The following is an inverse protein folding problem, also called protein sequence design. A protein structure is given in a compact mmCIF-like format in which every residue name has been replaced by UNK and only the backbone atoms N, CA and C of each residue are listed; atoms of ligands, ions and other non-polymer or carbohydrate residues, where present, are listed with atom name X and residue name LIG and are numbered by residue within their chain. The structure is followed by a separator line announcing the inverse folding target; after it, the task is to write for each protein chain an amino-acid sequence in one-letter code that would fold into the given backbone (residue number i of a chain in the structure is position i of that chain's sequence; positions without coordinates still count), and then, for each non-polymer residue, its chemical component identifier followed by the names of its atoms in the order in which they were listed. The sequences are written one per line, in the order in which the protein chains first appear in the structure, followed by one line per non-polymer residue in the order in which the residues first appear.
data_IF_079802136229
#
_entry.id   IF_079802136229
#
_cell.length_a   1.000
_cell.length_b   1.000
_cell.length_c   1.000
_cell.angle_alpha   90.00
_cell.angle_beta   90.00
_cell.angle_gamma   90.00
#
_symmetry.space_group_name_H-M   'P 1'
#
loop_
_entity.id
_entity.type
_entity.pdbx_description
1 polymer ?
#
# COMPACT_ATOMS: atom_id res chain seq x y z
N UNK A 1 8.03 -7.88 -9.93
CA UNK A 1 8.92 -8.14 -8.89
C UNK A 1 9.88 -8.40 -9.75
N UNK A 2 11.06 -7.83 -9.50
CA UNK A 2 12.46 -8.40 -9.95
C UNK A 2 13.15 -9.37 -8.39
N UNK A 3 13.77 -9.93 -8.68
CA UNK A 3 14.87 -10.73 -8.08
C UNK A 3 15.78 -9.79 -7.55
N UNK A 4 15.51 -9.10 -5.70
CA UNK A 4 16.54 -8.40 -5.37
C UNK A 4 17.24 -9.50 -5.15
N UNK A 5 18.77 -9.58 -4.86
CA UNK A 5 19.39 -9.97 -3.85
C UNK A 5 18.70 -10.03 -2.26
N UNK A 6 18.49 -10.54 -1.19
CA UNK A 6 18.19 -10.73 -0.28
C UNK A 6 19.03 -10.98 0.53
N UNK A 7 19.62 -10.09 1.17
CA UNK A 7 20.66 -11.62 2.31
C UNK A 7 20.29 -11.64 3.64
N UNK A 8 20.19 -12.63 4.36
CA UNK A 8 20.11 -13.41 5.35
C UNK A 8 19.68 -12.31 6.46
N UNK A 9 18.52 -12.27 6.96
CA UNK A 9 18.47 -11.30 8.14
C UNK A 9 17.25 -10.19 8.26
N UNK A 10 17.11 -9.90 6.61
CA UNK A 10 16.30 -8.42 6.54
C UNK A 10 15.17 -8.66 6.64
N UNK A 11 14.40 -7.52 7.37
CA UNK A 11 12.96 -7.61 7.82
C UNK A 11 12.38 -6.54 6.51
N UNK A 12 11.62 -7.27 5.83
CA UNK A 12 10.87 -6.65 4.57
C UNK A 12 9.49 -6.32 5.25
N UNK A 13 8.84 -5.25 5.23
CA UNK A 13 7.26 -5.06 4.59
C UNK A 13 7.01 -4.81 3.42
N UNK A 14 6.08 -5.00 3.17
CA UNK A 14 5.63 -5.27 1.48
C UNK A 14 4.35 -4.75 1.82
N UNK A 15 4.42 -3.62 1.15
CA UNK A 15 2.97 -3.09 0.93
C UNK A 15 2.28 -2.99 -0.35
N UNK A 16 1.65 -3.37 -1.02
CA UNK A 16 0.95 -3.66 -2.40
C UNK A 16 -0.47 -3.10 -2.17
N UNK A 17 -0.69 -1.67 -3.06
CA UNK A 17 -1.62 -0.77 -3.18
C UNK A 17 -1.82 -0.67 -4.30
N UNK A 18 -3.29 0.19 -4.86
CA UNK A 18 -4.03 0.16 -6.56
C UNK A 18 -2.51 1.88 -6.45
N UNK A 19 -2.51 1.71 -7.72
CA UNK A 19 -1.38 2.98 -8.06
C UNK A 19 -2.33 4.47 -8.94
N UNK A 20 -1.49 5.41 -9.13
CA UNK A 20 -1.81 6.15 -9.63
C UNK A 20 -2.66 6.39 -10.71
N UNK A 21 -2.90 4.98 -11.47
CA UNK A 21 -4.05 5.16 -12.17
C UNK A 21 -5.63 5.51 -12.50
N UNK A 22 -5.63 4.65 -10.97
CA UNK A 22 -7.55 5.12 -10.50
C UNK A 22 -7.92 3.57 -10.82
N UNK A 23 -7.13 2.75 -11.45
CA UNK A 23 -7.50 1.63 -11.94
C UNK A 23 -7.72 0.40 -10.49
N UNK A 24 -7.87 1.26 -9.72
CA UNK A 24 -7.69 -0.05 -8.38
C UNK A 24 -6.86 -1.05 -8.13
N UNK A 25 -6.68 -1.78 -7.00
CA UNK A 25 -6.27 -3.05 -6.91
C UNK A 25 -7.22 -4.13 -6.63
N UNK A 26 -6.76 -5.37 -7.21
CA UNK A 26 -8.28 -6.50 -7.40
C UNK A 26 -7.42 -7.06 -6.22
N UNK A 27 -8.29 -7.41 -5.31
CA UNK A 27 -8.35 -7.93 -4.10
C UNK A 27 -7.96 -9.58 -4.94
N UNK A 28 -7.09 -10.36 -3.93
CA UNK A 28 -7.11 -11.71 -4.10
C UNK A 28 -7.96 -12.68 -4.26
N UNK A 29 -8.98 -12.63 -3.35
CA UNK A 29 -10.56 -13.21 -3.78
C UNK A 29 -11.42 -13.02 -4.64
N UNK A 30 -11.37 -11.20 -5.18
CA UNK A 30 -12.43 -11.35 -6.59
C UNK A 30 -11.11 -11.67 -7.59
N UNK A 31 -9.87 -11.80 -7.74
CA UNK A 31 -8.95 -12.38 -8.58
C UNK A 31 -9.67 -13.78 -8.70
N UNK A 32 -9.96 -14.42 -7.53
CA UNK A 32 -10.05 -16.21 -7.23
C UNK A 32 -11.33 -16.22 -8.20
N UNK A 33 -12.17 -15.21 -7.62
CA UNK A 33 -13.65 -15.29 -8.25
C UNK A 33 -13.86 -15.01 -10.02
N UNK A 34 -12.94 -14.26 -10.51
CA UNK A 34 -13.34 -14.23 -11.66
C UNK A 34 -12.62 -15.08 -12.78
N UNK A 35 -11.03 -15.77 -12.01
CA UNK A 35 -11.15 -17.03 -12.49
C UNK A 35 -11.70 -18.10 -12.56
N UNK A 36 -12.25 -18.42 -11.67
CA UNK A 36 -13.63 -19.16 -11.81
C UNK A 36 -14.58 -19.14 -12.67
N UNK A 37 -15.25 -18.19 -12.48
CA UNK A 37 -16.22 -17.59 -13.68
C UNK A 37 -15.52 -17.57 -14.93
N UNK A 38 -13.95 -17.48 -15.85
CA UNK A 38 -13.71 -17.42 -16.70
C UNK A 38 -13.40 -19.23 -17.25
N UNK A 39 -13.22 -20.00 -16.35
CA UNK A 39 -12.86 -21.63 -16.69
C UNK A 39 -14.48 -21.90 -16.76
N UNK A 40 -15.60 -21.28 -16.68
CA UNK A 40 -16.93 -22.04 -17.37
C UNK A 40 -16.63 -21.44 -19.07
N UNK A 41 -15.89 -19.84 -19.52
CA UNK A 41 -15.85 -19.96 -21.06
C UNK A 41 -14.54 -20.42 -21.87
N UNK A 42 -13.79 -20.39 -20.75
CA UNK A 42 -12.32 -20.88 -21.97
C UNK A 42 -11.31 -21.21 -20.75
N UNK A 43 -9.76 -21.90 -21.41
CA UNK A 43 -8.76 -22.14 -20.40
C UNK A 43 -7.91 -21.03 -20.06
N UNK A 44 -7.09 -21.25 -19.14
CA UNK A 44 -6.03 -20.47 -18.55
C UNK A 44 -4.91 -21.49 -18.87
N UNK A 45 -3.60 -21.38 -20.04
CA UNK A 45 -2.26 -21.92 -19.89
C UNK A 45 -1.45 -20.94 -20.39
N UNK A 46 -0.23 -21.69 -19.88
CA UNK A 46 1.16 -20.28 -19.98
C UNK A 46 0.65 -18.95 -19.44
N UNK A 47 -0.09 -18.31 -18.73
CA UNK A 47 -0.38 -17.30 -18.36
C UNK A 47 -1.10 -16.60 -19.20
N UNK A 48 -1.85 -17.06 -20.72
CA UNK A 48 -2.92 -16.53 -21.75
C UNK A 48 -4.41 -17.54 -21.09
N UNK A 49 -5.16 -16.71 -21.16
CA UNK A 49 -6.65 -17.54 -21.51
C UNK A 49 -7.29 -17.31 -23.06
N UNK A 50 -7.55 -18.60 -22.96
CA UNK A 50 -8.59 -19.09 -24.81
C UNK A 50 -9.31 -18.87 -24.27
N UNK A 51 -10.62 -18.61 -25.46
CA UNK A 51 -11.89 -19.15 -25.63
C UNK A 51 -12.67 -18.77 -26.46
N UNK A 52 -13.55 -19.73 -26.99
CA UNK A 52 -14.53 -19.42 -28.33
C UNK A 52 -15.19 -19.02 -28.33
N UNK A 53 -15.24 -18.02 -29.41
CA UNK A 53 -17.13 -17.44 -29.89
C UNK A 53 -18.02 -17.97 -30.22
N UNK A 54 -19.00 -17.58 -30.26
CA UNK A 54 -20.49 -17.93 -30.82
C UNK A 54 -19.80 -18.77 -32.24
N UNK A 55 -19.25 -18.16 -33.04
CA UNK A 55 -19.24 -18.40 -34.27
C UNK A 55 -17.73 -19.27 -34.50
N UNK A 56 -17.53 -19.74 -33.25
CA UNK A 56 -16.40 -21.01 -33.25
C UNK A 56 -15.14 -20.04 -33.13
N UNK A 57 -14.80 -18.97 -33.22
CA UNK A 57 -13.48 -17.87 -33.29
C UNK A 57 -12.49 -18.05 -32.07
N UNK A 58 -11.50 -19.02 -32.06
CA UNK A 58 -10.54 -18.32 -31.29
C UNK A 58 -10.13 -17.28 -30.64
N UNK A 59 -10.40 -16.95 -29.27
CA UNK A 59 -9.45 -15.67 -29.14
C UNK A 59 -8.34 -15.67 -28.01
N UNK A 60 -7.93 -15.14 -27.87
CA UNK A 60 -6.73 -15.28 -26.49
C UNK A 60 -6.47 -13.93 -26.46
N UNK A 61 -6.37 -13.82 -24.48
CA UNK A 61 -5.53 -12.59 -23.66
C UNK A 61 -4.49 -12.68 -22.32
N UNK A 62 -4.11 -11.94 -22.58
CA UNK A 62 -3.42 -12.04 -20.93
C UNK A 62 -4.48 -12.84 -20.22
N UNK A 63 -4.31 -13.61 -19.39
CA UNK A 63 -4.52 -14.01 -18.16
C UNK A 63 -5.01 -13.10 -16.85
N UNK A 64 -4.23 -11.92 -16.69
CA UNK A 64 -4.04 -11.32 -16.10
C UNK A 64 -5.09 -10.46 -16.37
N UNK A 65 -4.88 -9.90 -17.42
CA UNK A 65 -6.17 -9.02 -18.12
C UNK A 65 -7.36 -9.59 -18.00
N UNK A 66 -7.95 -10.62 -18.83
CA UNK A 66 -9.07 -11.17 -18.25
C UNK A 66 -9.65 -11.51 -17.22
N UNK A 67 -8.77 -11.98 -16.56
CA UNK A 67 -9.20 -11.51 -14.85
C UNK A 67 -9.61 -10.32 -14.56
N UNK A 68 -9.05 -9.44 -14.73
CA UNK A 68 -9.32 -7.77 -14.18
C UNK A 68 -10.26 -7.43 -14.84
N UNK A 69 -10.44 -7.81 -16.30
CA UNK A 69 -11.99 -7.42 -17.33
C UNK A 69 -13.40 -7.91 -16.57
N UNK A 70 -12.93 -9.45 -16.64
CA UNK A 70 -14.17 -10.12 -15.82
C UNK A 70 -14.66 -9.37 -14.64
N UNK A 71 -13.78 -9.33 -13.70
CA UNK A 71 -13.95 -8.90 -12.03
C UNK A 71 -14.60 -7.34 -12.15
N UNK A 72 -14.44 -6.63 -13.23
CA UNK A 72 -14.37 -5.13 -13.02
C UNK A 72 -15.20 -4.64 -14.26
N UNK A 73 -15.66 -5.67 -15.13
CA UNK A 73 -16.12 -4.74 -15.99
C UNK A 73 -15.50 -4.01 -17.27
N UNK A 74 -14.08 -3.84 -16.92
CA UNK A 74 -13.68 -2.46 -18.10
C UNK A 74 -12.28 -3.27 -18.07
N UNK A 75 -11.98 -2.59 -19.52
CA UNK A 75 -11.11 -3.09 -20.12
C UNK A 75 -9.42 -2.66 -19.47
N UNK A 76 -8.47 -3.55 -18.90
CA UNK A 76 -7.28 -3.26 -18.44
C UNK A 76 -6.54 -2.14 -19.33
N UNK A 77 -6.17 -1.26 -19.16
CA UNK A 77 -5.27 -0.13 -19.46
C UNK A 77 -4.25 0.23 -19.23
N UNK A 78 -3.26 -0.40 -19.12
CA UNK A 78 -1.65 -0.13 -18.45
C UNK A 78 -1.34 1.41 -18.69
N UNK A 79 -1.09 1.82 -17.63
CA UNK A 79 -1.19 3.77 -16.98
C UNK A 79 0.57 3.71 -17.46
N UNK A 80 0.97 4.81 -18.30
CA UNK A 80 2.29 5.20 -18.39
C UNK A 80 3.22 5.42 -17.47
N UNK A 81 3.96 4.61 -17.28
CA UNK A 81 5.26 4.77 -16.27
C UNK A 81 5.61 6.31 -15.66
N UNK A 82 5.51 6.19 -14.44
CA UNK A 82 5.93 8.01 -13.75
C UNK A 82 7.57 7.95 -13.75
N UNK A 83 8.36 6.59 -13.58
CA UNK A 83 9.46 6.57 -13.43
C UNK A 83 10.04 5.23 -14.04
N UNK A 84 11.29 5.91 -14.63
CA UNK A 84 12.04 5.33 -15.43
C UNK A 84 13.11 4.44 -15.03
N UNK A 85 13.54 4.64 -13.42
CA UNK A 85 14.02 3.91 -12.84
C UNK A 85 13.84 4.16 -11.13
N UNK A 86 14.37 3.57 -10.27
CA UNK A 86 14.67 3.09 -8.82
C UNK A 86 14.79 4.71 -8.49
N UNK A 87 14.15 5.08 -7.74
CA UNK A 87 13.92 6.22 -6.38
C UNK A 87 14.55 5.52 -4.96
N UNK A 88 16.20 6.18 -5.20
CA UNK A 88 17.18 5.76 -4.26
C UNK A 88 17.16 6.63 -2.93
N UNK A 89 16.83 6.74 -1.83
CA UNK A 89 16.49 7.63 -0.81
C UNK A 89 17.46 7.52 0.14
N UNK A 90 18.62 7.84 0.61
CA UNK A 90 19.40 7.95 2.02
C UNK A 90 18.62 8.37 3.07
N UNK A 91 18.18 7.73 3.81
CA UNK A 91 16.96 8.57 5.12
C UNK A 91 17.69 9.29 6.17
N UNK A 92 19.19 8.80 6.25
CA UNK A 92 19.88 9.68 7.15
C UNK A 92 19.72 10.64 6.65
N UNK A 93 20.01 11.42 5.64
CA UNK A 93 20.29 12.64 5.30
C UNK A 93 19.01 13.41 4.94
N UNK A 94 17.78 13.06 5.78
CA UNK A 94 16.90 14.02 6.06
C UNK A 94 16.52 14.53 7.42
N UNK A 95 16.13 15.52 7.85
CA UNK A 95 16.16 16.40 8.84
C UNK A 95 14.62 15.74 9.33
N UNK A 96 14.56 15.38 11.17
CA UNK A 96 13.39 15.83 11.42
C UNK A 96 12.59 17.30 11.63
N UNK A 97 11.27 17.30 11.56
CA UNK A 97 10.34 18.11 11.77
C UNK A 97 9.30 18.54 12.48
N UNK A 98 9.83 18.85 13.88
CA UNK A 98 8.63 19.01 14.95
C UNK A 98 7.37 19.17 14.35
N UNK A 99 6.47 18.83 15.08
CA UNK A 99 4.77 18.78 14.37
C UNK A 99 4.17 19.97 15.31
N UNK A 100 3.35 20.58 15.25
CA UNK A 100 2.04 21.39 16.41
C UNK A 100 2.08 20.97 17.40
N UNK A 101 2.67 18.99 17.81
CA UNK A 101 2.33 18.08 18.81
C UNK A 101 3.86 18.10 19.11
N UNK A 102 3.85 18.88 20.73
CA UNK A 102 5.41 18.54 21.81
C UNK A 102 5.75 17.30 21.31
N UNK A 103 6.80 16.96 21.25
CA UNK A 103 7.09 15.06 21.06
C UNK A 103 7.40 14.40 20.05
N UNK A 104 6.17 15.37 19.05
CA UNK A 104 5.84 14.41 18.01
C UNK A 104 6.79 14.85 16.53
N UNK A 105 7.39 14.58 15.97
CA UNK A 105 8.37 14.38 15.00
C UNK A 105 7.97 13.86 13.43
N UNK A 106 8.02 14.46 11.84
CA UNK A 106 7.83 13.79 10.93
C UNK A 106 9.26 14.26 10.14
N UNK A 107 9.49 13.37 9.25
CA UNK A 107 10.35 13.47 8.40
C UNK A 107 9.99 12.53 7.06
N UNK A 108 9.91 13.41 6.53
CA UNK A 108 8.81 13.24 4.71
C UNK A 108 9.91 12.96 3.80
N UNK A 109 9.96 11.77 3.34
CA UNK A 109 10.85 11.37 2.32
C UNK A 109 10.69 11.46 0.79
N UNK A 110 9.58 11.64 0.24
CA UNK A 110 8.99 12.18 -0.63
C UNK A 110 7.36 11.82 -0.87
N UNK A 111 7.00 12.89 -1.72
CA UNK A 111 5.37 12.28 -2.32
C UNK A 111 5.65 12.31 -3.89
N UNK A 112 4.79 11.41 -4.09
CA UNK A 112 4.96 10.80 -5.49
C UNK A 112 3.16 10.98 -6.44
N UNK A 113 3.82 10.71 -7.18
CA UNK A 113 2.82 10.78 -8.60
C UNK A 113 1.40 11.69 -8.42
N UNK A 114 0.36 12.56 -9.21
CA UNK A 114 -0.50 13.24 -8.83
C UNK A 114 -1.00 12.73 -8.26
N UNK A 115 -1.36 11.62 -7.77
CA UNK A 115 -2.47 11.06 -6.22
C UNK A 115 -1.66 11.09 -5.23
N UNK A 116 -0.70 12.04 -5.22
CA UNK A 116 -0.32 11.94 -3.21
C UNK A 116 0.44 10.63 -2.98
N UNK A 117 0.60 10.03 -3.17
CA UNK A 117 1.24 9.23 -2.27
C UNK A 117 2.45 9.17 -1.57
N UNK A 118 2.58 8.96 -0.24
CA UNK A 118 3.68 9.82 0.29
C UNK A 118 4.30 8.90 1.40
N UNK A 119 5.45 8.76 1.65
CA UNK A 119 6.43 8.34 2.47
C UNK A 119 7.23 9.10 3.09
N UNK A 120 6.91 8.72 4.35
CA UNK A 120 7.17 9.32 5.87
C UNK A 120 7.88 8.75 6.81
N UNK A 121 8.74 9.24 7.74
CA UNK A 121 8.43 8.64 8.80
C UNK A 121 7.57 9.35 10.11
N UNK A 122 7.45 8.62 11.41
CA UNK A 122 7.16 9.50 12.50
C UNK A 122 7.72 9.20 13.88
N UNK A 123 8.21 10.02 13.84
CA UNK A 123 8.66 9.84 15.81
C UNK A 123 8.11 10.23 16.94
N UNK A 124 8.01 9.73 17.79
CA UNK A 124 7.02 9.73 18.98
C UNK A 124 7.69 9.79 20.18
N UNK A 125 8.04 10.48 20.96
CA UNK A 125 8.92 10.73 21.78
C UNK A 125 8.23 10.40 22.95
N UNK A 126 9.12 9.35 23.96
CA UNK A 126 8.40 8.73 25.17
C UNK A 126 7.43 9.90 26.17
N UNK A 127 6.11 9.63 26.38
CA UNK A 127 5.21 10.25 27.11
C UNK A 127 4.69 11.01 26.12
N UNK A 128 4.73 11.43 24.77
CA UNK A 128 4.36 12.40 23.88
C UNK A 128 3.20 11.38 23.48
N UNK A 129 1.86 11.99 22.89
CA UNK A 129 0.85 12.05 22.45
C UNK A 129 0.98 12.24 20.90
N UNK A 130 0.73 11.42 20.10
CA UNK A 130 0.25 11.14 18.41
C UNK A 130 -1.42 11.04 18.20
N UNK A 131 -1.85 12.25 18.30
CA UNK A 131 -3.37 12.76 17.72
C UNK A 131 -3.12 12.29 15.76
N UNK A 132 -3.34 11.16 16.03
CA UNK A 132 -3.38 11.07 14.55
C UNK A 132 -4.53 11.62 13.37
N UNK A 133 -4.88 12.52 14.00
CA UNK A 133 -5.60 13.58 13.11
C UNK A 133 -7.07 13.51 12.07
N UNK A 134 -7.27 13.71 11.05
CA UNK A 134 -8.08 13.45 10.31
C UNK A 134 -7.62 13.48 9.27
N UNK A 135 -7.75 12.90 8.26
CA UNK A 135 -7.09 12.45 6.93
C UNK A 135 -8.03 12.29 5.63
N UNK A 136 -7.56 12.82 4.26
CA UNK A 136 -8.15 12.62 3.07
C UNK A 136 -8.25 11.09 2.60
N UNK A 137 -7.23 10.39 3.08
CA UNK A 137 -6.20 8.88 1.94
C UNK A 137 -5.92 8.16 3.60
N UNK A 138 -6.36 6.92 2.75
CA UNK A 138 -6.01 5.91 3.95
C UNK A 138 -4.50 5.95 3.96
N UNK A 139 -4.06 5.85 5.32
CA UNK A 139 -2.90 6.02 5.85
C UNK A 139 -2.42 4.85 6.83
N UNK A 140 -1.21 3.87 6.45
CA UNK A 140 -0.55 2.66 6.76
C UNK A 140 0.24 3.22 7.55
N UNK A 141 0.49 2.86 8.76
CA UNK A 141 1.66 3.33 10.10
C UNK A 141 2.16 1.61 10.47
N UNK A 142 3.24 1.58 10.29
CA UNK A 142 3.99 0.15 10.75
C UNK A 142 5.36 0.52 12.27
N UNK A 143 4.85 0.37 13.16
CA UNK A 143 5.79 0.72 13.97
C UNK A 143 7.24 -0.01 14.29
N UNK A 144 8.79 0.56 13.67
CA UNK A 144 9.85 -0.16 13.58
C UNK A 144 10.40 -0.42 14.79
N UNK A 145 9.76 0.68 15.72
CA UNK A 145 10.78 0.59 17.10
C UNK A 145 9.82 1.33 18.06
N UNK A 146 9.74 1.02 19.61
CA UNK A 146 8.56 1.32 20.65
C UNK A 146 7.93 0.77 21.18
N UNK A 147 7.02 1.19 21.69
CA UNK A 147 5.51 0.57 22.19
C UNK A 147 4.55 1.79 22.71
N UNK A 148 3.37 1.66 21.85
CA UNK A 148 2.29 2.52 22.09
C UNK A 148 1.12 2.09 22.88
N UNK A 149 0.10 2.72 23.30
CA UNK A 149 -1.06 2.29 23.86
C UNK A 149 -2.02 3.38 23.15
N UNK A 150 -3.36 2.38 22.60
CA UNK A 150 -4.48 3.01 22.02
C UNK A 150 -5.53 2.49 22.37
N UNK A 151 -6.16 3.66 22.98
CA UNK A 151 -7.69 2.71 23.17
C UNK A 151 -7.29 1.91 24.53
N UNK A 152 -6.21 1.79 25.12
CA UNK A 152 -6.11 1.08 27.01
C UNK A 152 -5.54 -0.01 26.17
N UNK A 153 -5.01 -0.75 24.75
CA UNK A 153 -4.40 -1.52 24.35
C UNK A 153 -3.20 -1.20 23.96
N UNK A 154 -2.06 -2.36 24.43
CA UNK A 154 -0.56 -1.96 24.45
C UNK A 154 -0.18 -2.79 23.45
N UNK A 155 0.72 -2.07 22.55
CA UNK A 155 1.49 -2.70 21.28
C UNK A 155 2.46 -2.29 21.44
N UNK A 156 3.57 -3.35 20.63
CA UNK A 156 4.76 -3.88 20.69
C UNK A 156 5.36 -3.48 19.04
N UNK A 157 6.68 -3.44 18.78
CA UNK A 157 6.98 -3.47 17.69
C UNK A 157 6.81 -4.31 16.74
N UNK A 158 6.43 -4.49 15.76
CA UNK A 158 6.38 -4.61 13.92
C UNK A 158 4.68 -4.57 13.69
N UNK A 159 4.04 -3.84 15.03
CA UNK A 159 2.75 -3.76 15.05
C UNK A 159 2.25 -2.71 13.90
N UNK A 160 1.36 -3.09 12.63
CA UNK A 160 1.05 -2.37 11.86
C UNK A 160 -0.45 -1.93 12.22
N UNK A 161 -1.22 -0.30 11.72
CA UNK A 161 -1.90 0.28 11.71
C UNK A 161 -2.36 0.82 10.80
N UNK A 162 -3.78 0.54 10.15
CA UNK A 162 -4.37 1.28 8.75
C UNK A 162 -5.59 2.04 9.79
N UNK A 163 -5.39 3.48 9.05
CA UNK A 163 -5.98 4.61 9.46
C UNK A 163 -6.84 4.80 8.07
N UNK A 164 -8.67 4.63 8.18
CA UNK A 164 -8.93 5.44 7.02
C UNK A 164 -9.34 6.51 7.15
N UNK A 165 -10.02 7.12 6.19
CA UNK A 165 -10.94 8.64 5.94
C UNK A 165 -12.20 8.43 6.64
N UNK A 166 -12.65 7.86 7.13
CA UNK A 166 -13.51 7.62 7.57
C UNK A 166 -13.41 7.31 9.47
N UNK A 167 -11.99 7.19 9.53
CA UNK A 167 -11.68 7.40 11.25
C UNK A 167 -11.79 8.48 11.72
N UNK A 168 -12.63 8.74 12.89
CA UNK A 168 -11.85 9.69 13.62
C UNK A 168 -10.56 9.91 14.09
N UNK A 169 -10.53 10.86 14.78
CA UNK A 169 -8.75 11.15 15.25
C UNK A 169 -8.56 10.15 16.54
N UNK A 170 -7.65 10.12 16.54
CA UNK A 170 -7.43 8.88 17.72
C UNK A 170 -5.69 8.95 18.32
N UNK A 171 -5.77 9.43 19.62
CA UNK A 171 -4.20 9.43 20.37
C UNK A 171 -3.99 8.06 20.36
N UNK A 172 -2.52 8.09 19.89
CA UNK A 172 -1.30 7.17 20.09
C UNK A 172 -0.56 7.56 21.40
N UNK A 173 -0.15 6.90 22.59
CA UNK A 173 0.51 7.55 23.54
C UNK A 173 1.51 6.64 23.53
N UNK A 174 2.65 7.24 23.30
CA UNK A 174 4.09 6.58 23.45
C UNK A 174 4.55 6.27 24.73
N UNK A 175 4.73 4.95 25.28
CA UNK A 175 5.37 4.74 26.34
C UNK A 175 7.32 4.86 26.30
N UNK A 176 7.50 4.14 24.90
CA UNK A 176 8.86 4.32 24.78
C UNK A 176 8.90 5.18 23.75
N UNK A 177 9.89 5.72 23.32
CA UNK A 177 10.38 6.24 21.99
C UNK A 177 10.11 5.44 20.86
N UNK A 178 9.02 5.81 20.10
CA UNK A 178 8.54 5.06 18.99
C UNK A 178 8.59 5.80 17.76
N UNK A 179 8.53 4.94 17.01
CA UNK A 179 9.61 5.01 15.50
C UNK A 179 8.28 4.68 14.48
N UNK A 180 7.65 5.09 13.50
CA UNK A 180 6.49 4.74 12.21
C UNK A 180 7.60 4.73 11.14
N UNK A 181 7.51 3.95 10.32
CA UNK A 181 6.82 3.97 9.27
C UNK A 181 5.47 4.45 8.66
N UNK A 182 5.56 5.43 7.53
CA UNK A 182 4.57 5.75 7.50
C UNK A 182 3.81 5.83 5.72
N UNK A 183 2.97 5.43 5.56
CA UNK A 183 2.53 5.17 3.83
C UNK A 183 1.25 6.05 3.64
N UNK A 184 1.50 7.40 3.08
CA UNK A 184 -0.05 7.37 2.78
C UNK A 184 -0.41 7.28 1.18
N UNK A 185 -1.89 6.19 0.77
CA UNK A 185 -2.46 5.89 0.05
C UNK A 185 -2.69 6.74 -0.72
N UNK A 186 -2.88 6.54 -2.21
CA UNK A 186 -3.14 7.68 -3.22
C UNK A 186 -4.71 7.94 -2.90
N UNK A 187 -4.86 9.11 -3.36
CA UNK A 187 -6.23 9.52 -3.68
C UNK A 187 -7.15 9.24 -5.00
N UNK A 188 -8.50 8.89 -4.85
CA UNK A 188 -8.99 8.79 -5.58
C UNK A 188 -10.53 9.49 -5.84
#
# INVERSE_FOLDING_TARGET
YGPQDRPEGLEMMVIQFGGASGSGFLSTPRREAANEALKAKGEFKNGVFTWLDEKGQKHNMDGSAACFEEATGKKLVFAPPRYDDIVLMDTESYSWIETSTPGVFTKLLGTFTERGTRISFIKVDAGAIFNTGSRASIEVLFMSKGRITVNGKTYGEKTAIELLPSDGPVDIEAKDESLFFSVTLPKF
#
